data_IF_735573639501
#
_entry.id   IF_735573639501
#
_cell.length_a   1.000
_cell.length_b   1.000
_cell.length_c   1.000
_cell.angle_alpha   90.00
_cell.angle_beta   90.00
_cell.angle_gamma   90.00
#
_symmetry.space_group_name_H-M   'P 1'
#
loop_
_entity.id
_entity.type
_entity.pdbx_description
1 polymer ?
#
# COMPACT_ATOMS: atom_id res chain seq x y z
N UNK A 1 5.50 -22.03 -6.33
CA UNK A 1 4.27 -21.18 -7.15
C UNK A 1 3.77 -19.76 -6.88
N UNK A 2 4.13 -19.23 -6.24
CA UNK A 2 3.50 -17.67 -5.82
C UNK A 2 4.74 -17.22 -6.64
N UNK A 3 6.00 -17.18 -7.06
CA UNK A 3 6.94 -16.21 -7.52
C UNK A 3 6.45 -16.33 -9.06
N UNK A 4 6.20 -17.10 -10.11
CA UNK A 4 6.19 -17.49 -10.98
C UNK A 4 4.72 -16.71 -11.65
N UNK A 5 3.83 -15.92 -10.77
CA UNK A 5 2.77 -14.50 -10.97
C UNK A 5 3.15 -13.56 -10.91
N UNK A 6 4.22 -13.48 -10.44
CA UNK A 6 4.49 -11.78 -9.57
C UNK A 6 5.37 -11.18 -10.90
N UNK A 7 6.26 -12.24 -11.49
CA UNK A 7 7.19 -11.65 -12.70
C UNK A 7 6.22 -11.70 -14.11
N UNK A 8 5.44 -12.26 -14.56
CA UNK A 8 4.56 -11.95 -15.40
C UNK A 8 3.95 -10.99 -15.35
N UNK A 9 3.12 -10.23 -13.86
CA UNK A 9 2.29 -8.79 -14.02
C UNK A 9 3.67 -8.28 -14.06
N UNK A 10 4.66 -8.22 -13.74
CA UNK A 10 5.81 -6.89 -14.24
C UNK A 10 6.40 -7.05 -15.86
N UNK A 11 6.70 -7.95 -16.40
CA UNK A 11 6.41 -8.09 -17.54
C UNK A 11 4.97 -7.37 -18.34
N UNK A 12 4.00 -7.92 -17.83
CA UNK A 12 2.65 -7.82 -18.44
C UNK A 12 2.48 -6.05 -18.68
N UNK A 13 2.98 -5.71 -17.52
CA UNK A 13 2.80 -4.13 -16.97
C UNK A 13 4.06 -3.30 -17.95
N UNK A 14 5.04 -3.34 -18.64
CA UNK A 14 6.37 -3.08 -19.20
C UNK A 14 5.87 -3.41 -20.77
N UNK A 15 5.24 -4.53 -21.14
CA UNK A 15 4.86 -4.57 -22.80
C UNK A 15 3.38 -4.07 -22.31
N UNK A 16 2.69 -3.67 -21.84
CA UNK A 16 1.52 -2.41 -22.51
C UNK A 16 1.96 -1.37 -21.95
N UNK A 17 2.74 -0.58 -21.56
CA UNK A 17 3.12 1.31 -21.52
C UNK A 17 4.12 1.07 -22.19
N UNK A 18 5.31 0.06 -23.43
CA UNK A 18 5.58 -0.50 -24.20
C UNK A 18 4.95 -0.14 -25.59
N UNK A 19 3.69 -0.88 -25.53
CA UNK A 19 2.54 -0.61 -26.70
C UNK A 19 1.49 0.65 -26.69
N UNK A 20 1.28 1.12 -25.61
CA UNK A 20 0.70 2.21 -25.43
C UNK A 20 1.74 3.58 -26.15
N UNK A 21 3.21 3.44 -25.58
CA UNK A 21 4.05 4.49 -26.34
C UNK A 21 4.21 4.12 -27.52
N UNK A 22 3.95 2.99 -28.39
CA UNK A 22 4.46 2.80 -29.67
C UNK A 22 3.38 3.93 -30.46
N UNK A 23 1.66 3.85 -29.84
CA UNK A 23 0.82 4.27 -30.24
C UNK A 23 0.50 5.76 -30.16
N UNK A 24 1.45 6.07 -29.58
CA UNK A 24 1.81 7.98 -28.91
C UNK A 24 0.22 7.92 -27.88
N UNK A 25 0.03 6.57 -27.72
CA UNK A 25 -0.98 7.13 -25.79
C UNK A 25 -0.52 6.94 -24.23
N UNK A 26 0.56 8.01 -24.53
CA UNK A 26 0.92 8.30 -22.99
C UNK A 26 0.50 8.71 -21.99
N UNK A 27 -0.50 9.11 -22.37
CA UNK A 27 -1.71 10.01 -21.44
C UNK A 27 -2.35 8.92 -20.49
N UNK A 28 -2.34 7.33 -21.36
CA UNK A 28 -2.49 6.57 -20.62
C UNK A 28 -1.75 5.82 -19.78
N UNK A 29 -2.00 6.08 -18.72
CA UNK A 29 -1.24 4.99 -17.51
C UNK A 29 -1.28 3.95 -16.85
N UNK A 30 0.01 3.35 -16.67
CA UNK A 30 -0.73 1.67 -16.58
C UNK A 30 0.28 1.15 -14.79
N UNK A 31 -0.87 0.89 -14.40
CA UNK A 31 -0.86 0.70 -12.83
C UNK A 31 -0.98 -0.62 -12.55
N UNK A 32 -0.65 -1.24 -11.23
CA UNK A 32 -1.03 -2.69 -10.77
C UNK A 32 -1.54 -2.36 -9.54
N UNK A 33 -2.78 -3.07 -9.20
CA UNK A 33 -3.17 -3.22 -8.18
C UNK A 33 -2.66 -4.36 -6.52
N UNK A 34 -1.79 -3.90 -5.81
CA UNK A 34 -1.86 -4.76 -4.59
C UNK A 34 -2.67 -4.62 -2.97
N UNK A 35 -2.55 -5.86 -2.80
CA UNK A 35 -3.29 -5.92 -1.55
C UNK A 35 -2.34 -5.21 -0.59
N UNK A 36 -2.98 -4.34 0.59
CA UNK A 36 -2.43 -3.80 1.42
C UNK A 36 -1.99 -4.94 2.43
N UNK A 37 -3.19 -5.47 3.22
CA UNK A 37 -2.60 -7.11 4.33
C UNK A 37 -1.75 -7.71 3.70
N UNK A 38 -1.67 -8.17 2.14
CA UNK A 38 -1.02 -8.87 1.72
C UNK A 38 0.30 -8.82 1.65
N UNK A 39 0.72 -7.41 1.23
CA UNK A 39 2.26 -6.45 1.17
C UNK A 39 2.51 -5.88 2.49
N UNK A 40 2.09 -5.22 3.71
CA UNK A 40 2.43 -4.69 4.54
C UNK A 40 2.21 -5.53 5.47
N UNK A 41 3.60 -5.34 6.04
CA UNK A 41 4.11 -6.08 7.06
C UNK A 41 4.19 -5.37 8.44
N UNK A 42 3.65 -5.35 9.46
CA UNK A 42 3.48 -4.30 11.06
C UNK A 42 2.97 -3.28 10.03
N UNK A 43 1.17 -2.94 10.03
CA UNK A 43 1.05 -1.75 9.27
C UNK A 43 0.57 -1.35 10.46
N UNK A 44 1.25 -1.33 11.55
CA UNK A 44 0.90 -0.28 12.70
C UNK A 44 2.01 0.02 13.69
N UNK A 45 2.42 0.54 14.44
CA UNK A 45 2.32 2.10 14.18
C UNK A 45 2.79 2.74 12.53
N UNK A 46 2.10 3.00 11.47
CA UNK A 46 2.29 3.28 10.42
C UNK A 46 3.64 3.88 9.70
N UNK A 47 4.23 4.29 10.73
CA UNK A 47 5.97 5.09 10.96
C UNK A 47 6.96 3.47 10.78
N UNK A 48 6.47 2.34 11.06
CA UNK A 48 6.50 0.95 10.94
C UNK A 48 6.35 -0.21 10.42
N UNK A 49 5.68 0.78 9.18
CA UNK A 49 5.12 -0.23 7.99
C UNK A 49 6.46 -0.58 6.95
N UNK A 50 5.92 -1.48 6.76
CA UNK A 50 7.07 -2.18 5.71
C UNK A 50 6.66 -2.77 4.78
N UNK A 51 7.18 -3.02 3.76
CA UNK A 51 6.96 -4.34 2.50
C UNK A 51 7.44 -5.56 3.13
N UNK A 52 6.65 -6.69 2.64
CA UNK A 52 7.08 -7.94 3.35
C UNK A 52 8.60 -8.42 2.47
N UNK A 53 9.42 -9.01 3.61
CA UNK A 53 11.02 -9.49 2.90
C UNK A 53 10.64 -10.15 1.37
N UNK A 54 9.60 -11.22 1.23
CA UNK A 54 8.86 -11.97 0.45
C UNK A 54 8.35 -11.18 -0.99
N UNK A 55 8.19 -9.62 -0.94
CA UNK A 55 7.66 -9.18 -1.90
C UNK A 55 8.54 -7.92 -2.37
N UNK A 56 9.60 -8.06 -1.41
CA UNK A 56 10.50 -6.81 -1.51
C UNK A 56 10.82 -6.13 -3.14
N UNK A 57 11.98 -7.48 -3.41
CA UNK A 57 12.55 -7.04 -4.96
C UNK A 57 11.32 -7.06 -5.95
N UNK A 58 10.09 -7.85 -6.04
CA UNK A 58 9.06 -7.30 -6.99
C UNK A 58 8.49 -5.39 -6.80
N UNK A 59 8.48 -5.51 -5.62
CA UNK A 59 7.77 -3.97 -5.37
C UNK A 59 9.18 -2.81 -5.53
N UNK A 60 10.19 -2.88 -5.48
CA UNK A 60 11.47 -2.21 -5.57
C UNK A 60 12.02 -2.31 -7.22
N UNK A 61 11.31 -2.95 -8.05
CA UNK A 61 11.06 -3.07 -9.61
C UNK A 61 10.18 -2.19 -10.12
N UNK A 62 8.91 -2.71 -8.86
CA UNK A 62 7.26 -1.80 -9.66
C UNK A 62 7.89 -0.49 -9.49
N UNK A 63 7.88 -0.34 -8.15
CA UNK A 63 8.09 1.50 -7.51
C UNK A 63 8.93 2.51 -8.70
N UNK A 64 10.37 1.56 -9.10
CA UNK A 64 11.00 2.31 -9.61
C UNK A 64 10.04 2.17 -11.22
N UNK A 65 10.02 1.39 -12.01
CA UNK A 65 8.85 1.71 -12.91
C UNK A 65 7.72 2.79 -12.84
N UNK A 66 6.98 2.88 -12.23
CA UNK A 66 6.18 3.25 -11.57
C UNK A 66 6.75 5.11 -11.24
N UNK A 67 7.65 5.15 -10.62
CA UNK A 67 8.54 6.39 -10.81
C UNK A 67 8.51 7.13 -12.02
N UNK A 68 9.06 6.14 -12.72
CA UNK A 68 9.96 6.58 -13.98
C UNK A 68 8.72 6.88 -15.76
N UNK A 69 7.84 6.06 -15.18
CA UNK A 69 6.08 6.49 -16.11
C UNK A 69 5.53 7.64 -15.37
N UNK A 70 5.75 8.29 -14.28
CA UNK A 70 5.09 8.50 -13.66
C UNK A 70 3.50 8.42 -13.31
N UNK A 71 3.62 7.36 -13.02
CA UNK A 71 2.36 6.77 -12.33
C UNK A 71 2.07 6.30 -11.37
N UNK A 72 0.91 6.43 -10.38
CA UNK A 72 0.90 6.07 -8.97
C UNK A 72 0.57 4.66 -8.83
N UNK A 73 0.82 4.28 -7.98
CA UNK A 73 0.58 2.80 -7.13
C UNK A 73 -1.03 2.43 -6.98
N UNK A 74 -1.33 1.25 -7.19
CA UNK A 74 -2.57 1.41 -6.58
C UNK A 74 -2.71 0.06 -5.88
N UNK A 75 -3.81 0.39 -4.22
CA UNK A 75 -3.77 -0.24 -3.31
C UNK A 75 -5.01 -0.69 -2.90
N UNK A 76 -5.38 -1.86 -2.62
CA UNK A 76 -6.24 -2.23 -2.44
C UNK A 76 -6.42 -1.94 -0.81
N UNK A 77 -6.98 -1.22 0.03
CA UNK A 77 -7.54 -0.95 1.79
C UNK A 77 -8.34 -1.13 2.26
N UNK A 78 -8.56 -2.02 3.15
CA UNK A 78 -10.01 -2.40 3.77
C UNK A 78 -9.77 -2.98 5.08
N UNK A 79 -10.16 -1.32 5.69
CA UNK A 79 -9.91 -1.48 6.97
C UNK A 79 -10.57 -1.80 8.32
N UNK A 80 -11.85 -2.77 7.57
CA UNK A 80 -11.94 -4.10 7.96
C UNK A 80 -11.56 -5.10 8.29
N UNK A 81 -10.82 -5.73 7.28
CA UNK A 81 -9.56 -6.74 7.22
C UNK A 81 -8.51 -6.43 8.45
N UNK A 82 -7.96 -5.30 8.46
CA UNK A 82 -6.81 -5.23 9.29
C UNK A 82 -7.36 -5.10 10.93
N UNK A 83 -8.87 -4.23 10.98
CA UNK A 83 -9.29 -4.48 12.50
C UNK A 83 -9.46 -6.38 12.75
N UNK A 84 -9.88 -7.23 11.87
CA UNK A 84 -9.85 -8.98 12.25
C UNK A 84 -9.08 -9.28 12.41
N UNK A 85 -7.88 -9.18 11.62
CA UNK A 85 -6.30 -9.17 12.25
C UNK A 85 -6.00 -9.27 13.23
N UNK A 86 -6.27 -7.97 13.87
CA UNK A 86 -5.75 -7.00 15.11
C UNK A 86 -6.70 -5.91 15.89
N UNK A 87 -7.65 -7.14 16.55
CA UNK A 87 -8.69 -6.68 17.20
C UNK A 87 -8.44 -5.25 18.23
N UNK A 88 -6.87 -4.89 18.54
CA UNK A 88 -6.73 -3.95 19.54
C UNK A 88 -6.57 -2.73 19.11
N UNK A 89 -6.28 -2.66 17.32
CA UNK A 89 -6.56 -1.50 16.53
C UNK A 89 -8.12 -0.95 16.82
N UNK A 90 -8.03 0.22 17.57
CA UNK A 90 -9.65 0.35 18.14
C UNK A 90 -10.49 0.49 16.84
N UNK A 91 -11.37 -0.10 17.18
CA UNK A 91 -12.82 -0.11 16.27
C UNK A 91 -13.38 1.23 15.45
N UNK A 92 -13.33 2.31 16.75
CA UNK A 92 -12.94 3.72 16.67
C UNK A 92 -12.61 4.04 15.21
N UNK A 93 -11.19 3.81 15.11
CA UNK A 93 -10.13 4.38 14.27
C UNK A 93 -10.71 3.69 12.77
N UNK A 94 -11.07 2.54 12.38
CA UNK A 94 -11.53 2.34 11.40
C UNK A 94 -12.91 2.50 11.00
N UNK A 95 -14.14 2.71 12.11
CA UNK A 95 -15.13 3.17 11.67
C UNK A 95 -15.30 4.78 11.91
N UNK A 96 -14.22 5.64 11.32
CA UNK A 96 -14.07 7.06 11.49
C UNK A 96 -14.36 7.80 12.25
N UNK A 97 -14.22 7.51 13.21
CA UNK A 97 -15.46 8.18 14.55
C UNK A 97 -14.07 8.59 15.18
N UNK A 98 -14.43 9.98 15.64
CA UNK A 98 -13.60 11.13 16.57
C UNK A 98 -13.64 10.30 17.59
N UNK A 99 -12.81 10.07 18.08
CA UNK A 99 -12.74 9.19 19.75
C UNK A 99 -10.91 10.81 20.60
N UNK A 100 -11.55 10.97 21.20
CA UNK A 100 -10.43 12.17 21.94
C UNK A 100 -9.66 11.14 22.67
N UNK A 101 -9.22 10.26 22.53
CA UNK A 101 -8.25 9.00 23.20
C UNK A 101 -7.06 8.37 22.26
N UNK A 102 -7.67 9.22 21.06
CA UNK A 102 -6.58 8.45 20.03
C UNK A 102 -5.11 8.43 20.95
N UNK A 103 -4.73 9.09 21.26
CA UNK A 103 -3.61 9.45 22.15
C UNK A 103 -3.36 8.45 23.31
N UNK A 104 -3.09 7.21 23.20
CA UNK A 104 -2.92 6.59 24.23
C UNK A 104 -1.23 7.15 24.71
N UNK A 105 -1.41 8.13 25.37
CA UNK A 105 -0.09 8.40 26.50
C UNK A 105 0.41 7.29 26.92
N UNK A 106 1.18 5.93 26.79
CA UNK A 106 1.61 5.28 27.43
C UNK A 106 3.23 5.97 27.45
N UNK A 107 3.58 6.48 28.10
CA UNK A 107 4.57 6.97 28.68
C UNK A 107 6.31 6.45 28.50
N UNK A 108 6.37 5.64 27.12
CA UNK A 108 7.47 4.73 27.06
C UNK A 108 7.28 5.02 25.01
N UNK A 109 5.68 4.99 24.30
CA UNK A 109 6.10 4.69 23.11
C UNK A 109 4.77 5.38 22.41
N UNK A 110 5.28 6.72 22.33
CA UNK A 110 4.05 7.51 21.34
C UNK A 110 3.95 7.34 19.86
N UNK A 111 3.18 6.66 19.62
CA UNK A 111 3.14 6.36 18.02
C UNK A 111 1.87 7.05 17.42
N UNK A 112 2.00 7.88 17.02
CA UNK A 112 1.47 8.95 15.83
C UNK A 112 0.52 8.03 14.86
N UNK A 113 -0.60 8.02 14.52
CA UNK A 113 -1.39 7.47 14.12
C UNK A 113 -2.23 8.48 12.59
N UNK A 114 -1.29 8.46 11.86
CA UNK A 114 -1.81 9.73 10.88
C UNK A 114 -3.45 10.35 11.51
N UNK A 115 -2.52 12.09 11.37
CA UNK A 115 -3.59 13.56 11.54
C UNK A 115 -4.60 13.21 10.62
N UNK A 116 -5.68 13.15 10.32
CA UNK A 116 -7.03 13.71 9.63
C UNK A 116 -7.58 14.49 10.09
N UNK A 117 -6.97 15.70 9.53
CA UNK A 117 -7.90 17.38 10.04
C UNK A 117 -8.70 17.33 8.86
N UNK A 118 -10.45 17.05 9.20
CA UNK A 118 -11.45 17.32 8.50
C UNK A 118 -11.76 19.05 9.08
N UNK A 119 -10.97 20.00 8.22
CA UNK A 119 -11.84 21.22 8.14
C UNK A 119 -13.33 21.37 7.73
#
# INVERSE_FOLDING_TARGET
>A
MVESNRDNIFEAVQNLHSALKQLGLQRIKISTIVSFIATINNPFPASKARVSDSNLDFFRKLLRFLEETDTPLLINLYPYQILKSRPEVLVAFALFKEYPHLIRYDMVNSYKMFELRIS
#
